data_IF_677452265923
#
_entry.id   IF_677452265923
#
_cell.length_a   1.000
_cell.length_b   1.000
_cell.length_c   1.000
_cell.angle_alpha   90.00
_cell.angle_beta   90.00
_cell.angle_gamma   90.00
#
_symmetry.space_group_name_H-M   'P 1'
#
loop_
_entity.id
_entity.type
_entity.pdbx_description
1 polymer ?
#
# COMPACT_ATOMS: atom_id res chain seq x y z
N UNK A 1 21.58 -14.06 -21.99
CA UNK A 1 21.66 -13.03 -20.66
C UNK A 1 19.90 -12.52 -20.78
N UNK A 2 19.53 -13.41 -19.42
CA UNK A 2 18.06 -12.84 -19.32
C UNK A 2 18.55 -11.68 -18.16
N UNK A 3 17.53 -10.45 -18.73
CA UNK A 3 17.59 -9.22 -17.78
C UNK A 3 16.62 -9.72 -16.71
N UNK A 4 17.01 -10.20 -15.54
CA UNK A 4 16.84 -10.31 -14.62
C UNK A 4 16.09 -9.18 -13.77
N UNK A 5 14.75 -8.27 -15.12
CA UNK A 5 14.83 -7.13 -13.93
C UNK A 5 14.21 -7.00 -13.24
N UNK A 6 14.47 -6.37 -12.08
CA UNK A 6 14.30 -6.39 -10.66
C UNK A 6 12.13 -5.94 -10.74
N UNK A 7 11.83 -6.95 -9.81
CA UNK A 7 10.06 -7.40 -9.93
C UNK A 7 9.35 -5.47 -9.96
N UNK A 8 8.55 -5.49 -11.07
CA UNK A 8 8.12 -3.99 -11.44
C UNK A 8 7.10 -3.90 -10.19
N UNK A 9 7.49 -3.03 -8.96
CA UNK A 9 6.93 -2.89 -7.59
C UNK A 9 6.21 -1.92 -7.99
N UNK A 10 4.80 -1.50 -7.52
CA UNK A 10 3.84 -0.64 -8.17
C UNK A 10 3.52 -0.19 -6.37
N UNK A 11 3.27 0.68 -5.85
CA UNK A 11 2.64 1.62 -4.83
C UNK A 11 1.64 2.30 -4.54
N UNK A 12 0.66 1.98 -4.32
CA UNK A 12 -0.63 2.95 -4.48
C UNK A 12 -1.41 3.35 -2.98
N UNK A 13 -1.03 4.58 -2.54
CA UNK A 13 -1.60 5.47 -1.47
C UNK A 13 -2.96 6.24 -1.53
N UNK A 14 -4.08 5.38 -0.79
CA UNK A 14 -5.46 6.12 -0.83
C UNK A 14 -5.28 7.09 0.34
N UNK A 15 -5.78 8.73 -0.31
CA UNK A 15 -6.11 9.31 1.09
C UNK A 15 -7.75 10.22 1.24
N UNK A 16 -8.13 10.48 2.19
CA UNK A 16 -9.05 11.15 2.10
C UNK A 16 -9.34 12.02 3.41
N UNK A 17 -8.87 13.63 3.29
CA UNK A 17 -9.14 14.63 4.64
C UNK A 17 -7.99 14.31 5.63
N UNK A 18 -6.74 14.12 4.89
CA UNK A 18 -5.63 13.42 5.96
C UNK A 18 -4.13 14.17 5.75
N UNK A 19 -4.62 15.19 4.60
CA UNK A 19 -3.32 15.50 4.17
C UNK A 19 -1.94 15.40 4.94
N UNK A 20 -1.74 15.78 6.32
CA UNK A 20 -1.06 15.85 7.08
C UNK A 20 0.00 14.46 7.67
N UNK A 21 -0.98 13.44 7.78
CA UNK A 21 -0.38 12.20 8.06
C UNK A 21 -0.10 11.77 6.94
N UNK A 22 -1.22 11.76 5.91
CA UNK A 22 -0.72 11.29 4.35
C UNK A 22 1.12 11.64 4.22
N UNK A 23 1.09 12.98 4.11
CA UNK A 23 2.41 13.94 3.75
C UNK A 23 3.52 13.23 4.50
N UNK A 24 3.46 12.45 5.88
CA UNK A 24 4.31 11.44 6.85
C UNK A 24 4.17 10.61 6.28
N UNK A 25 3.58 9.73 6.11
CA UNK A 25 3.68 8.36 5.11
C UNK A 25 4.29 8.41 4.07
N UNK A 26 4.04 9.24 2.80
CA UNK A 26 4.48 9.56 1.86
C UNK A 26 6.01 9.19 2.40
N UNK A 27 6.19 10.51 2.82
CA UNK A 27 7.85 10.74 2.57
C UNK A 27 8.86 9.20 3.13
N UNK A 28 8.14 8.75 4.48
CA UNK A 28 8.32 7.35 4.56
C UNK A 28 8.87 6.09 3.66
N UNK A 29 7.56 6.06 2.85
CA UNK A 29 7.65 5.38 1.53
C UNK A 29 8.80 5.67 0.80
N UNK A 30 8.53 6.89 0.37
CA UNK A 30 9.61 7.51 -0.79
C UNK A 30 10.79 6.53 -0.02
N UNK A 31 11.62 6.71 0.97
CA UNK A 31 12.64 6.83 1.45
C UNK A 31 13.22 5.16 1.76
N UNK A 32 11.70 4.44 1.75
CA UNK A 32 12.20 3.11 1.59
C UNK A 32 11.39 2.54 0.61
N UNK A 33 11.30 3.27 -0.23
CA UNK A 33 10.51 2.46 -1.71
C UNK A 33 11.82 1.57 -2.54
N UNK A 34 11.82 0.50 -3.07
CA UNK A 34 12.99 -0.49 -3.82
C UNK A 34 12.74 0.62 -4.70
N UNK A 35 13.99 0.61 -5.22
CA UNK A 35 14.49 1.20 -6.40
C UNK A 35 14.09 1.16 -7.72
N UNK A 36 13.19 2.18 -8.55
CA UNK A 36 12.63 1.90 -9.46
C UNK A 36 11.21 1.72 -9.42
N UNK A 37 11.11 1.55 -7.97
CA UNK A 37 9.40 1.36 -7.67
C UNK A 37 8.00 1.94 -8.34
N UNK A 38 7.55 2.32 -8.68
CA UNK A 38 6.04 3.26 -8.96
C UNK A 38 5.41 3.67 -7.78
N UNK A 39 4.94 4.90 -7.62
CA UNK A 39 4.71 5.32 -6.82
C UNK A 39 2.95 6.27 -7.03
N UNK A 40 1.95 6.14 -6.80
CA UNK A 40 0.91 6.56 -7.09
C UNK A 40 -0.22 6.71 -6.06
N UNK A 41 -0.72 7.92 -6.15
CA UNK A 41 -1.45 8.59 -4.68
C UNK A 41 -3.01 8.93 -5.44
N UNK A 42 -3.77 8.23 -4.47
CA UNK A 42 -5.48 8.64 -4.91
C UNK A 42 -5.98 9.31 -4.02
N UNK A 43 -5.80 10.70 -4.50
CA UNK A 43 -6.80 11.46 -3.27
C UNK A 43 -8.52 11.44 -3.84
N UNK A 44 -9.08 10.60 -2.46
CA UNK A 44 -10.91 10.50 -2.41
C UNK A 44 -11.80 11.29 -2.35
N UNK A 45 -11.28 12.47 -3.23
CA UNK A 45 -11.84 13.52 -2.82
C UNK A 45 -11.70 14.71 -1.26
N UNK A 46 -10.23 14.22 -0.68
CA UNK A 46 -10.32 15.16 0.19
C UNK A 46 -11.01 16.82 -0.45
N UNK A 47 -11.41 17.72 0.66
CA UNK A 47 -12.03 18.93 1.10
C UNK A 47 -10.67 20.24 0.82
N UNK A 48 -9.37 20.26 0.95
CA UNK A 48 -8.08 20.23 0.98
C UNK A 48 -7.30 19.09 -0.33
N UNK A 49 -7.15 19.23 -1.04
CA UNK A 49 -6.81 18.38 -2.05
C UNK A 49 -5.11 18.37 -2.14
N UNK A 50 -4.40 16.96 -1.87
CA UNK A 50 -3.00 16.99 -2.02
C UNK A 50 -2.57 16.96 -3.34
N UNK A 51 -1.33 17.76 -2.94
CA UNK A 51 -0.80 17.98 -4.43
C UNK A 51 -0.15 17.43 -5.17
N UNK A 52 0.18 15.90 -4.16
CA UNK A 52 1.07 14.77 -4.79
C UNK A 52 0.06 13.52 -5.50
N UNK A 53 -1.58 13.94 -5.71
CA UNK A 53 -2.27 13.05 -6.41
C UNK A 53 -1.92 12.92 -7.82
N UNK A 54 -1.63 11.39 -7.88
CA UNK A 54 -1.43 10.98 -9.39
C UNK A 54 -2.97 10.96 -9.87
N UNK A 55 -4.39 10.34 -9.46
CA UNK A 55 -5.52 11.08 -9.31
C UNK A 55 -6.25 11.44 -8.29
N UNK A 56 -7.06 11.99 -8.50
CA UNK A 56 -8.15 12.86 -7.62
C UNK A 56 -9.48 12.36 -8.51
N UNK A 57 -10.57 12.13 -7.43
CA UNK A 57 -12.09 11.89 -7.75
C UNK A 57 -12.63 13.50 -7.43
N UNK A 58 -13.66 13.67 -8.34
CA UNK A 58 -14.64 14.65 -8.26
C UNK A 58 -15.38 14.78 -6.61
N UNK A 59 -15.83 13.29 -6.04
CA UNK A 59 -16.67 13.20 -5.01
C UNK A 59 -16.06 11.90 -4.28
N UNK A 60 -16.14 11.99 -3.05
CA UNK A 60 -15.43 10.91 -2.36
C UNK A 60 -16.81 9.59 -2.78
N UNK A 61 -15.82 8.66 -3.28
CA UNK A 61 -16.26 7.33 -3.77
C UNK A 61 -15.78 6.37 -2.64
N UNK A 62 -15.16 6.23 -1.54
CA UNK A 62 -14.79 4.85 -0.65
C UNK A 62 -13.56 4.03 -0.98
N UNK A 63 -12.84 4.04 -0.08
CA UNK A 63 -11.40 3.29 0.24
C UNK A 63 -11.59 2.38 -0.97
N UNK A 64 -12.55 1.67 -1.31
CA UNK A 64 -12.73 0.12 -1.51
C UNK A 64 -12.54 0.77 -3.71
N UNK A 65 -13.15 1.77 -4.06
CA UNK A 65 -13.12 2.14 -5.11
C UNK A 65 -11.82 2.88 -5.57
N UNK A 66 -11.10 3.71 -4.59
CA UNK A 66 -9.94 4.70 -4.59
C UNK A 66 -8.74 3.55 -4.70
N UNK A 67 -8.96 2.62 -3.63
CA UNK A 67 -7.73 1.39 -3.46
C UNK A 67 -7.70 0.72 -4.87
N UNK A 68 -9.15 0.51 -6.15
CA UNK A 68 -9.53 0.00 -7.32
C UNK A 68 -8.14 0.99 -8.66
N UNK A 69 -8.60 2.24 -7.88
CA UNK A 69 -7.75 3.15 -9.11
C UNK A 69 -6.24 3.13 -9.07
N UNK A 70 -5.79 2.88 -7.76
CA UNK A 70 -4.55 2.79 -7.35
C UNK A 70 -3.92 1.46 -8.27
N UNK A 71 -5.01 0.14 -8.20
CA UNK A 71 -4.52 -0.88 -8.68
C UNK A 71 -4.34 -0.12 -10.57
N UNK A 72 -5.64 0.13 -10.69
CA UNK A 72 -5.57 0.73 -12.54
C UNK A 72 -4.21 1.23 -12.92
N UNK A 73 -3.61 2.34 -12.35
CA UNK A 73 -3.09 3.37 -12.20
C UNK A 73 -1.35 2.61 -12.41
N UNK A 74 -1.09 1.26 -11.67
CA UNK A 74 -0.18 0.58 -11.22
C UNK A 74 -0.12 -0.30 -12.63
N UNK A 75 -1.15 -0.92 -12.81
CA UNK A 75 -1.21 -2.23 -14.06
C UNK A 75 -1.20 -1.25 -15.59
N UNK A 76 -1.69 -0.10 -15.61
CA UNK A 76 -0.82 0.71 -16.77
C UNK A 76 0.19 1.01 -16.59
N UNK A 77 0.75 1.13 -15.14
CA UNK A 77 2.64 1.15 -15.42
C UNK A 77 3.53 -0.26 -15.46
N UNK A 78 2.90 -1.05 -16.05
CA UNK A 78 3.27 -2.39 -15.81
C UNK A 78 3.81 -2.99 -14.66
N UNK A 79 3.47 -2.36 -13.64
CA UNK A 79 3.93 -3.10 -12.25
C UNK A 79 3.19 -4.82 -12.53
N UNK A 80 3.95 -5.45 -11.59
CA UNK A 80 3.38 -7.06 -11.75
C UNK A 80 3.54 -7.46 -9.90
N UNK A 81 3.57 -6.05 -9.15
CA UNK A 81 3.66 -6.50 -7.67
C UNK A 81 3.70 -5.38 -7.09
N UNK A 82 1.73 -5.48 -6.43
CA UNK A 82 1.20 -4.49 -5.86
C UNK A 82 0.85 -3.90 -4.72
N UNK A 83 1.20 -3.04 -3.98
CA UNK A 83 0.75 -3.04 -2.80
C UNK A 83 -0.04 -1.76 -2.51
N UNK A 84 -0.88 -1.65 -1.43
CA UNK A 84 -1.88 -0.85 -1.78
C UNK A 84 -1.77 -0.21 0.24
N UNK A 85 -1.40 1.10 0.25
CA UNK A 85 -0.86 1.60 1.39
C UNK A 85 -2.58 2.00 2.20
N UNK A 86 -2.39 2.18 2.99
CA UNK A 86 -3.48 3.46 3.39
C UNK A 86 -2.66 4.93 3.99
N UNK A 87 -3.21 6.20 4.39
CA UNK A 87 -2.26 7.08 4.75
C UNK A 87 -1.81 7.21 5.88
N UNK A 88 -1.88 6.10 6.70
CA UNK A 88 -0.93 6.38 7.82
C UNK A 88 -0.44 4.76 8.49
N UNK A 89 -0.08 4.20 7.32
CA UNK A 89 0.91 2.55 7.36
C UNK A 89 1.88 3.06 6.22
N UNK A 90 3.15 2.61 6.69
CA UNK A 90 4.39 2.86 5.90
C UNK A 90 5.32 2.15 6.37
N UNK A 91 6.37 1.47 5.41
CA UNK A 91 7.65 0.87 5.78
C UNK A 91 8.61 1.28 6.55
N UNK A 92 9.38 0.85 7.19
CA UNK A 92 10.22 1.66 8.34
C UNK A 92 11.99 0.70 7.94
N UNK A 93 12.04 0.02 6.96
CA UNK A 93 13.28 -0.75 6.40
C UNK A 93 13.26 -1.12 5.14
N UNK A 94 14.37 -1.02 4.56
CA UNK A 94 14.64 -1.32 3.06
C UNK A 94 13.95 -3.02 2.68
N UNK A 95 14.07 -3.56 1.97
CA UNK A 95 13.16 -4.59 1.87
C UNK A 95 12.21 -5.59 2.64
N UNK A 96 11.47 -4.40 2.80
CA UNK A 96 10.09 -5.08 3.34
C UNK A 96 9.19 -5.36 2.45
N UNK A 97 9.25 -5.03 1.12
CA UNK A 97 8.26 -6.18 0.15
C UNK A 97 8.66 -7.64 -0.02
N UNK A 98 9.93 -7.82 0.67
CA UNK A 98 10.93 -9.35 0.19
C UNK A 98 9.91 -10.39 0.37
N UNK A 99 9.44 -10.07 1.69
CA UNK A 99 8.64 -11.24 2.51
C UNK A 99 7.18 -11.28 1.97
N UNK A 100 7.19 -10.39 1.19
CA UNK A 100 5.60 -10.24 0.36
C UNK A 100 5.73 -11.01 -1.02
N UNK A 101 6.94 -10.19 -1.94
CA UNK A 101 6.87 -10.67 -3.23
C UNK A 101 7.97 -12.31 -3.36
N UNK A 102 8.54 -12.65 -2.37
CA UNK A 102 9.21 -14.00 -2.11
C UNK A 102 8.04 -15.15 -1.85
N UNK A 103 6.93 -14.57 -1.03
CA UNK A 103 5.82 -15.52 -0.58
C UNK A 103 5.02 -16.41 -1.71
N UNK A 104 4.65 -17.53 -1.53
CA UNK A 104 3.89 -18.37 -2.29
C UNK A 104 2.68 -18.22 -2.61
N UNK A 105 1.95 -17.57 -1.37
CA UNK A 105 0.96 -16.74 -1.65
C UNK A 105 0.44 -15.90 -2.71
N UNK A 106 -0.55 -15.71 -3.00
CA UNK A 106 -1.23 -14.72 -4.40
C UNK A 106 -1.55 -12.91 -3.82
N UNK A 107 -1.92 -13.12 -2.37
CA UNK A 107 -2.50 -12.08 -2.36
C UNK A 107 -1.91 -12.06 -0.31
N UNK A 108 -1.47 -10.88 0.01
CA UNK A 108 -1.01 -10.59 1.71
C UNK A 108 -1.47 -9.50 2.21
N UNK A 109 -2.19 -9.68 3.72
CA UNK A 109 -2.11 -8.28 3.66
C UNK A 109 -2.06 -8.26 5.43
N UNK A 110 -1.13 -7.26 5.87
CA UNK A 110 -0.66 -6.99 6.74
C UNK A 110 -1.63 -6.14 8.15
N UNK A 111 -2.38 -7.08 9.03
CA UNK A 111 -2.95 -6.53 9.89
C UNK A 111 -2.67 -6.43 11.54
N UNK A 112 -3.00 -5.92 12.26
CA UNK A 112 -2.68 -6.02 13.05
C UNK A 112 -3.40 -7.08 14.34
N UNK A 113 -2.53 -7.49 15.58
CA UNK A 113 -3.38 -8.69 15.98
C UNK A 113 -3.77 -7.82 17.21
N UNK A 114 -3.23 -6.25 17.80
CA UNK A 114 -3.45 -6.25 19.07
C UNK A 114 -4.05 -4.80 18.35
N UNK A 115 -4.77 -3.80 19.29
CA UNK A 115 -5.14 -2.49 18.83
C UNK A 115 -4.34 -1.71 20.40
N UNK A 116 -4.71 -0.64 20.76
CA UNK A 116 -4.47 0.57 22.19
C UNK A 116 -5.52 0.04 22.95
N UNK A 117 -6.86 -1.11 22.61
CA UNK A 117 -7.83 -1.10 23.38
C UNK A 117 -7.74 -2.90 23.93
N UNK A 118 -6.68 -3.44 23.03
CA UNK A 118 -6.29 -4.81 23.62
C UNK A 118 -6.51 -5.44 22.07
N UNK A 119 -6.72 -7.12 22.46
CA UNK A 119 -6.32 -7.60 21.31
C UNK A 119 -7.84 -7.89 20.52
N UNK A 120 -7.89 -7.97 19.11
CA UNK A 120 -8.98 -7.98 18.75
C UNK A 120 -9.92 -9.44 19.21
N UNK A 121 -11.25 -9.18 19.33
CA UNK A 121 -11.85 -10.25 19.71
C UNK A 121 -13.06 -10.39 18.68
N UNK A 122 -12.91 -9.97 17.79
CA UNK A 122 -13.81 -10.42 16.77
C UNK A 122 -12.99 -11.05 15.62
N UNK A 123 -12.16 -11.48 15.46
CA UNK A 123 -11.34 -11.64 14.95
C UNK A 123 -10.56 -13.30 14.95
N UNK A 124 -10.72 -14.24 14.48
CA UNK A 124 -10.25 -15.86 14.71
C UNK A 124 -9.50 -15.86 13.28
N UNK A 125 -8.16 -16.46 13.90
CA UNK A 125 -6.85 -17.21 13.29
C UNK A 125 -8.12 -18.68 12.82
N UNK A 126 -8.60 -18.77 11.25
CA UNK A 126 -8.86 -20.23 10.76
C UNK A 126 -7.84 -20.95 10.53
N UNK A 127 -6.91 -20.52 10.25
CA UNK A 127 -5.96 -21.26 9.28
C UNK A 127 -4.75 -20.71 9.07
N UNK A 128 -3.80 -21.25 9.40
CA UNK A 128 -2.11 -20.88 9.64
C UNK A 128 -1.26 -21.84 9.32
N UNK A 129 -0.57 -21.82 7.51
CA UNK A 129 0.19 -22.81 7.01
C UNK A 129 1.26 -22.29 7.09
N UNK A 130 2.27 -21.29 7.52
CA UNK A 130 3.48 -21.35 7.90
C UNK A 130 3.99 -20.42 9.04
N UNK A 131 5.34 -20.72 9.63
CA UNK A 131 5.59 -19.59 10.79
C UNK A 131 6.29 -18.77 10.03
N UNK A 132 5.72 -17.96 9.29
CA UNK A 132 6.35 -16.64 9.02
C UNK A 132 5.35 -15.88 9.58
N UNK A 133 6.43 -14.92 10.02
CA UNK A 133 6.24 -13.77 10.64
C UNK A 133 6.66 -12.66 9.45
N UNK A 134 5.85 -11.45 9.02
CA UNK A 134 6.17 -10.83 8.66
C UNK A 134 6.83 -9.94 9.61
#
# INVERSE_FOLDING_TARGET
>A
MQETGFPAVGIGITTHNRGAVFRTALEAIRKYAPSGAAIVVVDDASDEPVEEATFRFDSNVGIARAKNKCLELLVERGCTHLFLFDDDCWPIVDGWERPYIDSPEPHLMYMFTDTPRGRLTDSMEIYRDAQLRA
#
